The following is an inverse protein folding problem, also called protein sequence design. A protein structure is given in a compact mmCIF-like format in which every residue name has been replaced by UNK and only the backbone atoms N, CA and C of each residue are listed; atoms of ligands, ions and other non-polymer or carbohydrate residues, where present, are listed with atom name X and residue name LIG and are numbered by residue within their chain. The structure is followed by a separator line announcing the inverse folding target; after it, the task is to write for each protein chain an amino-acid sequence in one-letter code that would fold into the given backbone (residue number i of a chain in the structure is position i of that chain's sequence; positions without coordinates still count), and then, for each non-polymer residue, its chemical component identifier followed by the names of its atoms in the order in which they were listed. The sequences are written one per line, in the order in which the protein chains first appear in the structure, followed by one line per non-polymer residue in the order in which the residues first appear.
data_IF_056084188663
#
_entry.id   IF_056084188663
#
_cell.length_a   1.000
_cell.length_b   1.000
_cell.length_c   1.000
_cell.angle_alpha   90.00
_cell.angle_beta   90.00
_cell.angle_gamma   90.00
#
_symmetry.space_group_name_H-M   'P 1'
#
loop_
_entity.id
_entity.type
_entity.pdbx_description
1 polymer ?
#
# COMPACT_ATOMS: atom_id res chain seq x y z
N UNK A 1 -70.43 -10.88 -16.30
CA UNK A 1 -71.08 -11.75 -16.50
C UNK A 1 -70.28 -13.66 -16.97
N UNK A 2 -70.43 -14.34 -16.04
CA UNK A 2 -69.83 -15.08 -15.45
C UNK A 2 -70.30 -16.04 -16.83
N UNK A 3 -69.57 -17.84 -17.01
CA UNK A 3 -68.57 -18.38 -16.43
C UNK A 3 -67.83 -19.33 -17.01
N UNK A 4 -67.27 -19.64 -16.56
CA UNK A 4 -66.34 -21.29 -16.58
C UNK A 4 -67.57 -22.01 -16.69
N UNK A 5 -66.73 -23.19 -17.00
CA UNK A 5 -65.89 -24.44 -16.71
C UNK A 5 -65.48 -25.56 -17.65
N UNK A 6 -64.69 -26.44 -17.24
CA UNK A 6 -63.44 -27.16 -17.34
C UNK A 6 -63.23 -28.41 -17.78
N UNK A 7 -61.84 -29.11 -18.02
CA UNK A 7 -62.10 -30.17 -18.53
C UNK A 7 -60.22 -31.09 -18.06
N UNK A 8 -60.96 -32.06 -17.23
CA UNK A 8 -59.99 -32.83 -16.86
C UNK A 8 -59.70 -33.65 -18.01
N UNK A 9 -58.21 -34.29 -18.01
CA UNK A 9 -57.95 -34.99 -18.21
C UNK A 9 -56.34 -35.74 -17.87
N UNK A 10 -56.65 -36.71 -16.66
CA UNK A 10 -55.20 -37.34 -16.23
C UNK A 10 -54.86 -38.05 -17.02
N UNK A 11 -53.34 -38.10 -17.18
CA UNK A 11 -52.66 -39.62 -17.55
C UNK A 11 -51.32 -39.17 -16.90
N UNK A 12 -51.06 -40.18 -16.32
CA UNK A 12 -49.65 -40.37 -14.96
C UNK A 12 -48.70 -41.02 -16.32
N UNK A 13 -47.22 -40.35 -15.91
CA UNK A 13 -46.15 -40.77 -16.68
C UNK A 13 -45.09 -40.75 -15.39
N UNK A 14 -44.47 -41.86 -14.80
CA UNK A 14 -43.81 -41.77 -13.94
C UNK A 14 -42.21 -41.34 -14.40
N UNK A 15 -41.42 -39.82 -13.41
CA UNK A 15 -40.27 -39.62 -13.82
C UNK A 15 -39.59 -40.86 -13.16
N UNK A 16 -37.86 -40.46 -13.77
CA UNK A 16 -37.27 -41.42 -13.49
C UNK A 16 -36.42 -40.36 -12.32
N UNK A 17 -36.03 -41.63 -11.03
CA UNK A 17 -35.26 -40.55 -10.02
C UNK A 17 -33.57 -39.82 -10.86
N UNK A 18 -33.29 -38.49 -10.30
CA UNK A 18 -32.51 -37.79 -10.94
C UNK A 18 -30.90 -38.78 -9.34
N UNK A 19 -29.99 -39.31 -9.86
CA UNK A 19 -28.98 -38.79 -9.00
C UNK A 19 -28.53 -37.87 -8.12
N UNK A 20 -28.86 -37.66 -7.01
CA UNK A 20 -28.08 -37.53 -5.86
C UNK A 20 -26.49 -37.45 -5.91
N UNK A 21 -25.27 -36.82 -6.37
CA UNK A 21 -24.17 -36.62 -6.17
C UNK A 21 -23.62 -35.35 -6.09
N UNK A 22 -23.93 -34.61 -5.02
CA UNK A 22 -23.32 -33.27 -4.93
C UNK A 22 -22.28 -33.48 -3.71
N UNK A 23 -21.33 -34.20 -3.89
CA UNK A 23 -20.11 -34.30 -3.22
C UNK A 23 -19.16 -32.52 -3.64
N UNK A 24 -19.26 -31.87 -2.24
CA UNK A 24 -19.00 -30.75 -2.24
C UNK A 24 -17.23 -30.70 -2.24
N UNK A 25 -17.01 -30.74 -3.38
CA UNK A 25 -15.49 -30.79 -3.67
C UNK A 25 -14.87 -29.92 -2.70
N UNK A 26 -14.29 -30.26 -1.09
CA UNK A 26 -13.57 -29.60 -0.34
C UNK A 26 -11.97 -28.96 -1.09
N UNK A 27 -11.45 -27.70 -0.61
CA UNK A 27 -10.65 -27.05 -1.25
C UNK A 27 -9.56 -27.66 -1.48
N UNK A 28 -9.33 -28.40 -2.38
CA UNK A 28 -7.97 -29.00 -2.61
C UNK A 28 -7.00 -27.99 -2.27
N UNK A 29 -5.52 -28.72 -2.02
CA UNK A 29 -4.39 -28.16 -1.84
C UNK A 29 -3.72 -27.79 -3.05
N UNK A 30 -4.04 -26.48 -2.69
CA UNK A 30 -3.49 -25.34 -3.83
C UNK A 30 -1.25 -25.43 -3.40
N UNK A 31 -1.05 -26.49 -4.75
CA UNK A 31 0.39 -26.45 -4.25
C UNK A 31 1.17 -24.91 -5.03
N UNK A 32 1.36 -24.19 -3.92
CA UNK A 32 1.94 -22.88 -4.38
C UNK A 32 3.12 -23.05 -6.03
N UNK A 33 3.16 -22.75 -6.56
CA UNK A 33 4.22 -22.72 -7.94
C UNK A 33 5.19 -22.80 -7.05
N UNK A 34 6.96 -23.18 -6.99
CA UNK A 34 7.64 -22.89 -6.73
C UNK A 34 8.16 -21.78 -6.07
N UNK A 35 8.29 -21.04 -7.27
CA UNK A 35 8.72 -20.10 -7.57
C UNK A 35 8.23 -18.66 -6.71
N UNK A 36 6.92 -18.87 -6.56
CA UNK A 36 6.04 -18.35 -5.17
C UNK A 36 6.56 -18.58 -3.79
N UNK A 37 6.98 -19.86 -3.48
CA UNK A 37 7.57 -20.00 -2.55
C UNK A 37 8.78 -19.59 -2.60
N UNK A 38 9.88 -19.41 -3.50
CA UNK A 38 10.86 -19.00 -3.20
C UNK A 38 10.76 -17.43 -3.47
N UNK A 39 10.03 -16.36 -3.68
CA UNK A 39 9.49 -15.22 -3.52
C UNK A 39 9.07 -15.00 -2.33
N UNK A 40 8.55 -15.65 -1.07
CA UNK A 40 8.19 -15.92 -0.16
C UNK A 40 8.74 -15.64 0.83
N UNK A 41 9.67 -16.71 0.52
CA UNK A 41 11.32 -16.79 1.39
C UNK A 41 12.02 -15.36 1.45
N UNK A 42 11.93 -14.93 -0.07
CA UNK A 42 13.22 -13.87 -0.34
C UNK A 42 12.57 -12.71 0.60
N UNK A 43 11.18 -12.34 0.38
CA UNK A 43 10.19 -11.70 1.15
C UNK A 43 10.68 -11.30 2.48
N UNK A 44 10.29 -13.05 3.19
CA UNK A 44 10.64 -12.59 5.07
C UNK A 44 12.02 -12.30 4.90
N UNK A 45 12.51 -12.81 3.97
CA UNK A 45 14.29 -12.06 4.39
C UNK A 45 14.53 -10.47 4.43
N UNK A 46 14.11 -10.33 3.64
CA UNK A 46 13.46 -8.42 3.45
C UNK A 46 12.95 -8.46 4.73
N UNK A 47 11.86 -9.07 4.82
CA UNK A 47 11.32 -8.18 6.12
C UNK A 47 11.72 -8.46 7.57
N UNK A 48 12.76 -9.57 7.95
CA UNK A 48 13.25 -9.87 8.92
C UNK A 48 14.47 -8.87 8.60
N UNK A 49 15.04 -7.98 7.86
CA UNK A 49 16.02 -6.93 7.67
C UNK A 49 17.14 -7.88 7.33
N UNK A 50 17.41 -8.84 7.06
CA UNK A 50 18.55 -9.93 6.25
C UNK A 50 19.45 -9.63 5.26
N UNK A 51 18.55 -8.81 4.66
CA UNK A 51 19.09 -7.53 3.43
C UNK A 51 18.44 -6.08 3.81
N UNK A 52 18.86 -5.16 4.22
CA UNK A 52 18.90 -3.78 4.61
C UNK A 52 18.02 -2.74 2.76
N UNK A 53 17.24 -2.31 3.45
CA UNK A 53 16.95 -1.23 1.96
C UNK A 53 18.03 -0.68 1.52
N UNK A 54 18.22 -0.88 -0.09
CA UNK A 54 19.59 -0.57 -0.67
C UNK A 54 20.61 -1.58 -1.05
N UNK A 55 20.68 -1.89 -0.02
CA UNK A 55 21.45 -3.50 0.13
C UNK A 55 21.55 -4.47 -1.38
N UNK A 56 22.64 -4.50 -1.92
CA UNK A 56 22.52 -6.12 -2.99
C UNK A 56 22.52 -7.39 -2.21
N UNK A 57 21.23 -8.02 -3.07
CA UNK A 57 21.39 -9.91 -2.94
C UNK A 57 22.17 -10.67 -2.97
N UNK A 58 22.18 -11.46 -2.83
CA UNK A 58 22.73 -12.56 -3.34
C UNK A 58 22.48 -12.56 -4.35
N UNK A 59 23.23 -12.81 -5.50
CA UNK A 59 22.83 -13.61 -6.82
C UNK A 59 21.83 -14.42 -7.32
N UNK A 60 21.29 -14.64 -8.09
CA UNK A 60 20.73 -15.80 -9.01
C UNK A 60 21.00 -17.29 -8.17
N UNK A 61 22.32 -17.29 -8.74
CA UNK A 61 23.26 -18.65 -8.67
C UNK A 61 23.02 -18.62 -7.45
N UNK A 62 23.96 -17.81 -6.06
CA UNK A 62 23.80 -18.10 -5.03
C UNK A 62 22.53 -18.38 -4.35
N UNK A 63 21.50 -17.89 -4.64
CA UNK A 63 19.97 -18.13 -4.32
C UNK A 63 19.58 -19.38 -4.37
N UNK A 64 19.58 -20.08 -6.19
CA UNK A 64 19.34 -21.03 -6.37
C UNK A 64 20.17 -22.21 -5.44
N UNK A 65 21.33 -21.85 -5.23
CA UNK A 65 22.19 -22.86 -4.76
C UNK A 65 21.49 -22.83 -2.71
N UNK A 66 21.44 -21.84 -2.23
CA UNK A 66 20.92 -22.04 -0.72
C UNK A 66 19.23 -22.45 -0.80
N UNK A 67 18.85 -21.89 -1.94
CA UNK A 67 16.89 -22.35 -1.89
C UNK A 67 17.11 -23.99 -2.32
N UNK A 68 18.17 -24.35 -2.87
CA UNK A 68 18.47 -25.90 -3.91
C UNK A 68 16.95 -25.80 -4.76
N UNK A 69 17.01 -24.60 -5.88
CA UNK A 69 16.19 -24.70 -6.87
C UNK A 69 17.09 -24.24 -7.92
N UNK A 70 16.02 -24.36 -8.93
CA UNK A 70 16.62 -23.78 -10.51
C UNK A 70 17.00 -22.38 -10.70
N UNK A 71 18.00 -22.06 -11.17
CA UNK A 71 18.44 -20.36 -11.61
C UNK A 71 17.06 -19.74 -12.00
N UNK A 72 16.69 -20.43 -13.10
CA UNK A 72 15.05 -19.89 -13.32
C UNK A 72 14.62 -19.73 -12.54
N UNK A 73 13.88 -20.61 -11.42
CA UNK A 73 13.15 -20.04 -10.46
C UNK A 73 13.41 -19.31 -9.46
N UNK A 74 14.31 -18.74 -9.42
CA UNK A 74 14.60 -17.95 -8.63
C UNK A 74 14.58 -16.61 -9.52
N UNK A 75 15.29 -16.68 -10.86
CA UNK A 75 14.97 -15.40 -11.70
C UNK A 75 13.27 -15.15 -11.40
N UNK A 76 12.47 -16.06 -12.04
CA UNK A 76 11.44 -15.51 -12.19
C UNK A 76 10.63 -14.90 -10.48
N UNK A 77 11.35 -15.88 -9.47
CA UNK A 77 10.71 -15.23 -8.21
C UNK A 77 11.21 -13.71 -7.54
N UNK A 78 12.51 -13.31 -8.53
CA UNK A 78 13.25 -12.18 -8.67
C UNK A 78 12.63 -11.10 -9.25
N UNK A 79 12.06 -11.45 -10.34
CA UNK A 79 11.27 -10.96 -11.47
C UNK A 79 9.73 -10.33 -10.76
N UNK A 80 9.18 -10.96 -10.03
CA UNK A 80 8.24 -11.05 -9.82
C UNK A 80 8.40 -9.58 -8.47
N UNK A 81 9.25 -9.97 -7.59
CA UNK A 81 9.37 -9.10 -6.37
C UNK A 81 10.28 -7.60 -7.09
N UNK A 82 10.74 -7.47 -8.19
CA UNK A 82 10.88 -6.64 -8.84
C UNK A 82 9.80 -6.15 -9.66
N UNK A 83 8.76 -6.47 -10.30
CA UNK A 83 7.73 -5.71 -10.64
C UNK A 83 6.92 -5.27 -9.22
N UNK A 84 6.78 -5.69 -8.18
CA UNK A 84 5.97 -5.58 -6.89
C UNK A 84 6.92 -4.49 -6.07
N UNK A 85 8.30 -3.89 -6.85
CA UNK A 85 8.99 -2.75 -6.30
C UNK A 85 9.35 -3.36 -5.15
N UNK A 86 9.95 -4.49 -4.30
CA UNK A 86 10.80 -4.65 -2.85
C UNK A 86 11.87 -5.16 -3.79
N UNK A 87 12.42 -5.33 -4.59
CA UNK A 87 13.75 -5.09 -5.41
C UNK A 87 14.07 -4.45 -6.29
N UNK A 88 15.07 -4.24 -6.67
CA UNK A 88 15.25 -3.37 -7.75
C UNK A 88 16.91 -3.69 -9.06
N UNK A 89 17.07 -4.53 -9.90
CA UNK A 89 18.13 -4.14 -11.08
C UNK A 89 18.65 -3.64 -11.09
N UNK A 90 20.08 -3.39 -11.30
CA UNK A 90 20.88 -2.13 -11.86
C UNK A 90 21.73 -3.26 -12.56
N UNK A 91 22.04 -2.96 -14.26
CA UNK A 91 22.57 -3.69 -14.96
C UNK A 91 23.68 -3.61 -14.36
N UNK A 92 24.71 -4.94 -14.77
CA UNK A 92 26.07 -5.49 -14.49
C UNK A 92 26.81 -5.00 -12.80
N UNK A 93 25.26 -5.11 -11.63
CA UNK A 93 25.68 -4.62 -10.51
C UNK A 93 25.02 -5.53 -9.68
N UNK A 94 24.36 -6.34 -10.03
CA UNK A 94 23.34 -7.39 -9.53
C UNK A 94 21.69 -6.60 -9.10
N UNK A 95 21.27 -7.27 -8.04
CA UNK A 95 19.61 -7.25 -7.30
C UNK A 95 19.99 -6.53 -6.23
N UNK A 96 19.44 -5.38 -5.85
CA UNK A 96 19.22 -4.77 -4.95
C UNK A 96 18.04 -4.97 -3.89
N UNK A 97 18.38 -4.28 -2.87
CA UNK A 97 16.66 -4.14 -2.17
C UNK A 97 16.37 -2.87 -2.33
N UNK A 98 15.29 -2.59 -3.03
CA UNK A 98 14.11 -0.87 -3.12
C UNK A 98 14.52 -0.56 -1.95
N UNK A 99 14.45 1.12 -2.51
CA UNK A 99 15.06 2.23 -1.06
C UNK A 99 13.91 3.11 -1.62
N UNK A 100 13.43 3.61 -0.77
CA UNK A 100 12.69 5.31 -0.78
C UNK A 100 13.30 6.15 -1.02
N UNK A 101 14.98 6.43 -0.74
CA UNK A 101 16.02 7.07 -0.66
C UNK A 101 16.56 7.11 -1.88
N UNK A 102 16.22 6.57 -2.99
CA UNK A 102 16.29 6.77 -4.71
C UNK A 102 15.28 7.88 -5.02
N UNK A 103 16.42 8.55 -5.77
CA UNK A 103 15.26 9.85 -6.65
C UNK A 103 13.96 9.49 -7.27
N UNK A 104 13.96 7.84 -7.80
CA UNK A 104 13.30 7.60 -8.58
C UNK A 104 12.06 7.17 -7.73
N UNK A 105 12.39 6.81 -6.62
CA UNK A 105 11.42 6.04 -5.47
C UNK A 105 10.20 7.39 -5.01
N UNK A 106 11.01 8.96 -5.15
CA UNK A 106 9.96 10.20 -4.44
C UNK A 106 9.02 10.25 -5.48
N UNK A 107 8.98 10.14 -6.56
CA UNK A 107 7.68 10.67 -7.47
C UNK A 107 6.47 9.29 -7.49
N UNK A 108 6.75 8.23 -7.01
CA UNK A 108 6.54 7.03 -6.99
C UNK A 108 4.99 7.56 -6.50
N UNK A 109 5.06 7.74 -5.35
CA UNK A 109 3.86 8.05 -4.21
C UNK A 109 3.27 9.62 -4.13
N UNK A 110 3.91 10.49 -4.65
CA UNK A 110 3.56 12.04 -4.67
C UNK A 110 3.47 11.75 -6.16
N UNK A 111 2.42 12.18 -7.24
CA UNK A 111 2.67 11.89 -8.41
C UNK A 111 2.17 13.66 -8.66
N UNK A 112 2.24 14.45 -8.38
CA UNK A 112 2.32 16.39 -8.83
C UNK A 112 3.63 16.68 -9.38
N UNK A 113 2.99 17.07 -10.48
CA UNK A 113 4.23 17.30 -11.52
C UNK A 113 4.01 18.76 -11.67
N UNK A 114 4.80 19.40 -11.92
CA UNK A 114 4.49 20.69 -12.54
C UNK A 114 4.04 20.96 -14.22
N UNK A 115 3.36 22.23 -14.35
CA UNK A 115 3.33 21.09 -15.97
C UNK A 115 4.50 21.71 -16.93
N UNK A 116 5.33 22.73 -16.23
CA UNK A 116 6.57 23.02 -17.11
C UNK A 116 8.00 22.96 -16.21
N UNK A 117 8.84 22.74 -16.48
CA UNK A 117 9.99 22.71 -16.09
C UNK A 117 10.49 21.20 -15.20
N UNK A 118 11.17 21.50 -14.54
CA UNK A 118 12.34 20.28 -13.74
C UNK A 118 11.51 19.66 -12.34
N UNK A 119 10.93 18.22 -12.42
CA UNK A 119 10.07 18.12 -10.82
C UNK A 119 11.41 18.26 -9.67
N UNK A 120 10.78 18.78 -8.69
CA UNK A 120 11.71 18.92 -7.63
C UNK A 120 10.46 19.15 -6.20
N UNK A 121 11.43 18.89 -4.97
CA UNK A 121 10.20 18.64 -3.70
C UNK A 121 9.49 19.45 -3.35
N UNK A 122 8.28 19.40 -2.82
CA UNK A 122 7.74 20.51 -1.50
C UNK A 122 8.33 20.95 -0.87
N UNK A 123 8.57 22.06 0.09
CA UNK A 123 8.89 22.06 1.18
C UNK A 123 7.34 22.04 2.30
N UNK A 124 8.03 21.80 2.98
CA UNK A 124 7.00 20.77 3.84
C UNK A 124 7.05 21.62 5.18
N UNK A 125 5.58 22.08 5.84
CA UNK A 125 5.41 23.13 6.95
C UNK A 125 4.57 22.29 7.61
N UNK A 126 4.94 21.59 8.90
CA UNK A 126 4.23 20.49 9.62
C UNK A 126 3.02 21.87 10.73
N UNK A 127 1.78 21.77 10.50
CA UNK A 127 0.94 22.40 11.31
C UNK A 127 0.66 21.71 12.90
N UNK A 128 0.18 20.34 12.79
CA UNK A 128 0.16 19.85 13.95
C UNK A 128 0.95 18.26 13.95
N UNK A 129 0.79 17.71 15.08
CA UNK A 129 1.78 16.20 15.43
C UNK A 129 1.57 16.31 16.93
N UNK A 130 0.65 15.44 16.74
CA UNK A 130 0.07 14.64 18.19
C UNK A 130 -0.05 13.05 18.11
N UNK A 131 -0.62 12.50 19.41
CA UNK A 131 -0.76 11.37 19.70
C UNK A 131 -1.59 10.84 20.38
N UNK A 132 -2.58 10.18 19.63
CA UNK A 132 -4.31 10.14 19.98
C UNK A 132 -4.58 8.68 20.02
N UNK A 133 -5.58 8.83 20.26
CA UNK A 133 -6.77 7.43 20.34
C UNK A 133 -7.09 7.48 18.82
N UNK A 134 -7.07 6.11 17.79
CA UNK A 134 -7.54 6.06 16.97
C UNK A 134 -9.28 6.36 16.78
N UNK A 135 -9.44 7.40 15.59
CA UNK A 135 -10.77 7.26 15.49
C UNK A 135 -11.21 5.97 14.70
N UNK A 136 -12.47 5.78 14.85
CA UNK A 136 -12.97 4.43 14.47
C UNK A 136 -12.75 4.37 13.12
N UNK A 137 -13.40 4.97 12.30
CA UNK A 137 -12.79 4.66 10.60
C UNK A 137 -10.90 4.73 10.67
N UNK A 138 -10.57 5.45 11.09
CA UNK A 138 -8.93 5.47 11.27
C UNK A 138 -8.50 3.88 11.62
N UNK A 139 -9.18 3.79 12.80
CA UNK A 139 -8.85 2.05 12.95
C UNK A 139 -9.26 1.04 12.34
N UNK A 140 -9.94 0.86 11.93
CA UNK A 140 -10.75 0.12 10.67
C UNK A 140 -9.69 0.10 9.51
N UNK A 141 -9.35 1.07 9.00
CA UNK A 141 -8.60 1.16 7.89
C UNK A 141 -7.03 0.90 8.46
N UNK A 142 -6.74 0.90 9.09
CA UNK A 142 -5.09 0.74 9.72
C UNK A 142 -5.24 -0.88 10.46
N UNK A 143 -6.28 -1.47 10.81
CA UNK A 143 -6.79 -2.52 11.19
C UNK A 143 -5.76 -2.70 12.86
N UNK A 144 -6.18 -1.53 13.07
CA UNK A 144 -5.86 -1.63 14.70
C UNK A 144 -7.05 -1.68 15.91
N UNK A 145 -6.90 -2.40 16.68
CA UNK A 145 -7.36 -2.21 17.89
C UNK A 145 -8.35 -1.31 18.11
N UNK A 146 -9.55 -1.36 18.69
CA UNK A 146 -10.63 -0.11 19.76
C UNK A 146 -9.40 0.13 20.52
N UNK A 147 -9.45 1.61 20.81
CA UNK A 147 -7.87 2.02 21.76
C UNK A 147 -6.69 2.03 21.44
N UNK A 148 -6.27 1.76 20.54
CA UNK A 148 -4.82 1.74 20.00
C UNK A 148 -4.72 3.23 19.66
N UNK A 149 -3.20 3.75 19.69
CA UNK A 149 -3.18 4.97 19.33
C UNK A 149 -2.42 5.17 18.02
N UNK A 150 -2.71 6.42 17.77
CA UNK A 150 -1.93 7.02 16.10
C UNK A 150 -1.65 7.80 16.62
N UNK A 151 -0.48 8.36 15.75
CA UNK A 151 0.31 10.06 15.55
C UNK A 151 -0.52 10.25 14.27
N UNK A 152 -0.94 11.56 14.64
CA UNK A 152 -1.95 12.18 13.74
C UNK A 152 -0.96 13.79 13.45
N UNK A 153 -0.48 13.88 11.73
CA UNK A 153 0.29 14.38 11.65
C UNK A 153 -0.49 15.24 10.53
N UNK A 154 -0.42 16.68 10.61
CA UNK A 154 -1.24 17.94 9.63
C UNK A 154 -0.35 18.86 8.94
N UNK A 155 0.08 18.46 7.75
CA UNK A 155 0.68 19.28 7.26
C UNK A 155 0.68 19.82 6.01
N UNK A 156 1.44 21.63 5.70
CA UNK A 156 1.02 21.87 4.35
C UNK A 156 2.54 21.17 3.65
N UNK A 157 1.73 21.40 1.63
CA UNK A 157 3.80 20.97 1.50
C UNK A 157 3.28 22.34 0.29
N UNK A 158 4.79 23.04 0.07
CA UNK A 158 4.43 23.73 -1.05
C UNK A 158 5.33 23.92 -2.15
N UNK A 159 5.08 24.58 -3.56
CA UNK A 159 5.65 24.22 -4.34
C UNK A 159 6.04 25.80 -4.42
N UNK A 160 7.69 26.29 -4.69
CA UNK A 160 7.95 27.59 -4.90
C UNK A 160 7.25 28.65 -3.86
N UNK A 161 6.86 28.24 -2.75
CA UNK A 161 6.52 29.07 -1.66
C UNK A 161 5.26 29.24 -1.75
N UNK A 162 4.54 28.63 -2.94
CA UNK A 162 2.83 28.19 -3.17
C UNK A 162 2.34 27.09 -2.36
N UNK A 163 1.31 27.02 -1.43
CA UNK A 163 1.26 26.19 -0.22
C UNK A 163 0.03 25.68 -1.77
N UNK A 164 0.39 24.32 -2.17
CA UNK A 164 -0.67 23.23 -3.16
C UNK A 164 -1.21 21.80 -2.37
N UNK A 165 -0.54 21.80 -1.06
CA UNK A 165 -1.10 20.38 -0.55
C UNK A 165 -1.31 20.63 0.79
N UNK A 166 -2.82 20.33 1.31
CA UNK A 166 -3.13 20.06 2.93
C UNK A 166 -2.81 18.33 2.84
N UNK A 167 -2.23 17.79 3.81
CA UNK A 167 -1.99 16.39 3.88
C UNK A 167 -2.16 15.93 5.48
N UNK A 168 -2.83 15.30 5.55
CA UNK A 168 -3.39 14.97 6.74
C UNK A 168 -2.63 13.30 7.09
N UNK A 169 -2.06 13.22 7.60
CA UNK A 169 -1.33 11.22 7.99
C UNK A 169 -1.83 10.84 9.15
N UNK A 170 -2.40 9.59 9.38
CA UNK A 170 -2.53 8.75 10.55
C UNK A 170 -1.68 7.54 10.97
N UNK A 171 -1.18 7.16 11.12
CA UNK A 171 0.49 6.85 11.60
C UNK A 171 -0.29 5.52 12.88
N UNK A 172 0.33 4.04 12.96
CA UNK A 172 0.09 3.30 13.78
C UNK A 172 1.03 3.91 14.83
N UNK A 173 0.60 4.14 16.07
CA UNK A 173 1.37 4.81 17.38
C UNK A 173 2.38 3.24 17.75
N UNK A 174 2.14 2.41 17.64
CA UNK A 174 3.37 1.00 18.04
C UNK A 174 4.40 0.88 16.76
N UNK A 175 3.92 1.02 15.55
CA UNK A 175 5.03 1.48 14.92
C UNK A 175 6.26 2.68 15.04
N UNK A 176 5.47 3.64 14.72
CA UNK A 176 5.61 5.02 14.72
C UNK A 176 5.92 5.63 16.32
N UNK A 177 6.95 4.59 17.27
CA UNK A 177 7.08 5.06 18.68
C UNK A 177 8.34 5.88 18.63
N UNK A 178 7.90 7.45 19.39
CA UNK A 178 9.02 7.83 19.55
C UNK A 178 9.30 9.08 18.18
N UNK A 179 7.89 8.82 17.35
CA UNK A 179 8.30 10.27 16.17
C UNK A 179 7.25 11.71 16.93
N UNK A 180 8.33 12.28 16.58
CA UNK A 180 7.46 13.55 17.21
C UNK A 180 8.17 15.20 15.99
N UNK A 181 7.80 16.21 16.02
CA UNK A 181 7.37 17.33 15.33
C UNK A 181 9.20 17.77 15.02
N UNK A 182 9.62 17.77 16.26
CA UNK A 182 11.44 18.21 16.17
C UNK A 182 12.33 16.86 15.22
N UNK A 183 11.28 15.40 15.34
CA UNK A 183 12.52 14.62 14.67
C UNK A 183 12.21 14.89 12.93
N UNK A 184 10.00 14.96 12.68
CA UNK A 184 9.73 15.70 11.52
C UNK A 184 10.51 17.01 11.10
N UNK A 185 11.00 18.13 11.56
CA UNK A 185 11.25 19.17 11.03
C UNK A 185 12.47 18.92 11.30
N UNK A 186 13.67 17.95 11.67
CA UNK A 186 15.31 17.47 11.67
C UNK A 186 15.39 17.19 10.33
N UNK A 187 14.41 16.02 10.13
CA UNK A 187 14.66 15.19 8.95
C UNK A 187 14.79 16.10 7.36
N UNK A 188 15.41 15.71 6.64
CA UNK A 188 15.89 16.98 5.72
C UNK A 188 15.70 15.55 4.49
N UNK A 189 15.19 14.47 4.07
CA UNK A 189 14.79 13.72 3.25
C UNK A 189 13.24 13.86 2.85
N UNK A 190 12.47 12.92 2.43
CA UNK A 190 11.58 12.04 2.15
C UNK A 190 10.54 11.59 3.17
N UNK A 191 9.54 12.01 3.68
CA UNK A 191 8.87 11.43 4.72
C UNK A 191 9.10 10.00 4.90
N UNK A 192 8.59 9.33 3.71
CA UNK A 192 9.07 7.30 3.59
C UNK A 192 10.09 6.96 3.31
N UNK A 193 11.24 8.00 3.29
CA UNK A 193 12.30 8.01 3.48
C UNK A 193 12.63 7.10 5.38
N UNK A 194 12.32 8.44 5.68
CA UNK A 194 12.13 8.76 7.67
C UNK A 194 11.93 7.07 8.29
N UNK A 195 10.81 7.04 7.60
CA UNK A 195 9.56 6.03 7.75
C UNK A 195 10.30 4.46 7.77
N UNK A 196 11.06 4.66 6.37
CA UNK A 196 11.86 3.24 6.39
C UNK A 196 13.58 3.36 7.43
N UNK A 197 14.28 4.31 7.46
CA UNK A 197 15.32 4.46 7.90
C UNK A 197 15.02 4.51 9.25
N UNK A 198 14.46 4.99 10.42
CA UNK A 198 14.26 5.41 11.09
C UNK A 198 13.31 4.11 12.01
N UNK A 199 12.03 3.92 11.71
CA UNK A 199 10.97 2.84 11.83
C UNK A 199 10.86 1.61 11.13
N UNK A 200 11.75 0.97 10.43
CA UNK A 200 12.05 -0.36 9.33
C UNK A 200 10.85 -0.15 8.64
N UNK A 201 9.81 0.72 8.49
CA UNK A 201 8.50 0.67 8.34
C UNK A 201 9.08 1.20 6.50
N UNK A 202 8.06 0.59 5.45
CA UNK A 202 8.61 1.00 4.19
C UNK A 202 7.33 0.56 3.78
N UNK A 203 6.49 1.59 2.85
CA UNK A 203 5.28 1.80 1.93
C UNK A 203 5.76 0.89 0.36
N UNK A 204 5.12 0.28 0.81
CA UNK A 204 5.47 -0.77 -0.83
C UNK A 204 4.45 -1.10 -1.65
N UNK A 205 2.83 -0.71 -1.31
CA UNK A 205 1.96 -0.36 -2.10
C UNK A 205 0.77 0.92 -1.21
N UNK A 206 0.20 1.29 -2.29
CA UNK A 206 -1.14 2.15 -1.54
C UNK A 206 -1.94 1.91 -2.36
N UNK A 207 -3.22 1.70 -1.87
CA UNK A 207 -4.18 2.17 -2.09
C UNK A 207 -5.52 3.66 -2.49
N UNK A 208 -6.00 4.43 -3.72
CA UNK A 208 -5.95 5.47 -3.28
C UNK A 208 -7.84 5.50 -4.05
N UNK A 209 -8.32 6.41 -3.20
CA UNK A 209 -9.74 7.26 -3.72
C UNK A 209 -9.59 8.52 -4.09
N UNK A 210 -9.80 8.77 -5.52
CA UNK A 210 -9.61 10.30 -5.71
C UNK A 210 -11.00 11.42 -6.11
N UNK A 211 -11.13 12.33 -4.96
CA UNK A 211 -12.39 12.07 -5.88
C UNK A 211 -12.39 14.20 -5.92
N UNK A 212 -13.37 15.12 -6.19
CA UNK A 212 -13.43 16.63 -6.16
C UNK A 212 -14.28 17.21 -4.80
N UNK A 213 -13.68 17.97 -4.42
CA UNK A 213 -13.87 18.61 -3.19
C UNK A 213 -14.04 19.95 -2.97
N UNK A 214 -14.75 20.59 -2.94
CA UNK A 214 -14.70 21.97 -2.40
C UNK A 214 -13.78 22.53 -1.25
N UNK A 215 -12.84 23.26 -0.99
CA UNK A 215 -12.11 23.86 -0.03
C UNK A 215 -13.17 24.56 0.81
N UNK A 216 -13.21 23.91 2.14
CA UNK A 216 -13.35 24.66 3.45
C UNK A 216 -13.04 25.64 3.64
N UNK A 217 -13.30 26.19 5.02
CA UNK A 217 -12.74 27.40 5.51
C UNK A 217 -11.57 27.17 5.68
N UNK A 218 -10.92 25.93 6.75
CA UNK A 218 -9.92 25.91 7.66
C UNK A 218 -8.65 25.14 6.15
N UNK A 219 -9.09 24.38 5.33
CA UNK A 219 -8.38 23.96 4.40
C UNK A 219 -8.07 25.62 3.64
N UNK A 220 -9.13 25.77 2.98
CA UNK A 220 -9.05 27.14 2.10
C UNK A 220 -7.72 28.31 2.90
N UNK A 221 -7.87 28.58 4.04
CA UNK A 221 -6.92 29.43 4.51
C UNK A 221 -5.44 28.68 4.43
N UNK A 222 -5.53 27.43 4.41
CA UNK A 222 -4.40 26.56 4.52
C UNK A 222 -3.32 27.18 3.41
N UNK A 223 -4.29 26.28 2.16
CA UNK A 223 -3.91 26.55 0.79
C UNK A 223 -3.76 28.27 0.50
N UNK A 224 -4.29 28.72 1.00
CA UNK A 224 -4.70 30.58 0.18
C UNK A 224 -5.31 30.23 -0.73
N UNK A 225 -6.72 29.79 -0.66
CA UNK A 225 -7.70 29.61 -1.50
C UNK A 225 -9.15 30.12 -0.97
N UNK A 226 -9.89 30.78 -1.90
CA UNK A 226 -11.16 31.00 -0.99
C UNK A 226 -12.07 29.77 -1.15
N UNK A 227 -12.59 29.94 0.11
CA UNK A 227 -13.98 28.63 0.50
C UNK A 227 -15.21 28.40 -1.10
N UNK A 228 -15.29 26.92 -1.09
CA UNK A 228 -15.89 27.00 -2.20
C UNK A 228 -14.88 26.85 -3.69
N UNK A 229 -13.49 26.89 -3.23
CA UNK A 229 -12.56 26.36 -4.92
C UNK A 229 -12.59 24.99 -4.46
N UNK A 230 -12.49 24.49 -5.92
CA UNK A 230 -12.56 22.92 -6.35
C UNK A 230 -11.21 22.69 -5.71
N UNK A 231 -10.95 21.41 -5.36
CA UNK A 231 -10.05 20.94 -5.09
C UNK A 231 -9.76 19.45 -5.02
N UNK A 232 -8.99 18.32 -5.47
CA UNK A 232 -8.55 17.67 -6.17
C UNK A 232 -8.47 16.78 -4.26
N UNK A 233 -9.12 15.89 -3.32
CA UNK A 233 -8.92 14.95 -2.53
C UNK A 233 -8.25 13.37 -3.01
N UNK A 234 -7.25 13.01 -2.41
CA UNK A 234 -6.88 11.72 -2.72
C UNK A 234 -7.15 11.29 -1.35
N UNK A 235 -7.58 9.97 -1.09
CA UNK A 235 -7.56 9.20 0.46
C UNK A 235 -6.85 8.18 -0.08
N UNK A 236 -5.80 7.93 0.94
CA UNK A 236 -4.50 6.52 1.00
C UNK A 236 -4.44 6.00 1.81
N UNK A 237 -4.47 5.04 1.88
CA UNK A 237 -4.18 3.56 2.42
C UNK A 237 -2.88 2.85 2.03
N UNK A 238 -1.25 3.13 2.97
CA UNK A 238 -0.58 2.51 3.01
C UNK A 238 -0.44 1.37 3.16
N UNK A 239 0.57 0.01 2.20
CA UNK A 239 0.42 -0.81 3.16
C UNK A 239 2.25 -1.41 2.96
N UNK A 240 2.65 -2.07 3.87
CA UNK A 240 4.01 -2.41 3.82
C UNK A 240 3.59 -4.25 3.46
N UNK A 241 5.27 -4.76 4.21
CA UNK A 241 5.21 -6.32 3.71
C UNK A 241 4.03 -7.02 4.29
N UNK A 242 3.40 -8.13 3.57
CA UNK A 242 2.18 -8.83 4.28
C UNK A 242 0.87 -8.11 3.93
N UNK A 243 0.83 -6.89 3.10
CA UNK A 243 -0.12 -6.51 2.63
C UNK A 243 -1.06 -5.08 4.47
N UNK A 244 0.06 -5.12 5.17
CA UNK A 244 -0.52 -4.72 6.36
C UNK A 244 -0.16 -3.52 6.16
N UNK A 245 -1.38 -2.72 6.61
CA UNK A 245 -1.75 -1.03 6.37
C UNK A 245 -1.21 -0.51 7.72
N UNK A 246 -0.41 0.55 6.96
CA UNK A 246 0.46 1.58 8.18
C UNK A 246 0.09 3.31 7.99
#
# INVERSE_FOLDING_TARGET
MNPVPPNQNSNGASAPAAPSSGAAAGPSPTFSPLYQQIKALITQSLQSGEWKPGELIPSEVELAGRFKVSQGTVRKAIDELAAENLVMRKQGKGTFVATHHEERAHFRFLRLMPDEGVPHYPESKFIEVKRLRAPADVARLLDLKSGDSVVYIKRVQSFDGVPTIVEELWLPGLIFKGLTAERLNEYKGPMYGLFESEFGTRMIRAAEKIRAVCAGEDDGALLKVAPGTPLLCSERVSFTYGDKPV
#
